data_IF_472566872676
#
_entry.id   IF_472566872676
#
_cell.length_a   1.000
_cell.length_b   1.000
_cell.length_c   1.000
_cell.angle_alpha   90.00
_cell.angle_beta   90.00
_cell.angle_gamma   90.00
#
_symmetry.space_group_name_H-M   'P 1'
#
loop_
_entity.id
_entity.type
_entity.pdbx_description
1 polymer ?
#
# COMPACT_ATOMS: atom_id res chain seq x y z
N UNK A 1 -7.21 -0.13 3.16
CA UNK A 1 -6.94 -0.30 2.08
C UNK A 1 -7.51 -1.79 1.34
N UNK A 2 -8.38 -2.01 0.83
CA UNK A 2 -8.27 -2.95 0.47
C UNK A 2 -7.90 -3.31 -1.44
N UNK A 3 -6.96 -4.53 -0.95
CA UNK A 3 -6.39 -5.10 -2.01
C UNK A 3 -7.24 -6.24 -2.83
N UNK A 4 -7.17 -6.20 -4.16
CA UNK A 4 -7.84 -7.12 -5.28
C UNK A 4 -7.47 -6.99 -6.53
N UNK A 5 -7.46 -8.06 -7.26
CA UNK A 5 -7.18 -8.15 -8.62
C UNK A 5 -7.30 -7.02 -9.44
N UNK A 6 -6.48 -5.83 -9.68
CA UNK A 6 -5.37 -5.38 -9.92
C UNK A 6 -6.25 -3.82 -9.61
N UNK A 7 -6.36 -3.78 -8.35
CA UNK A 7 -6.25 -2.73 -8.25
C UNK A 7 -6.38 -2.41 -6.19
N UNK A 8 -5.45 -1.21 -5.86
CA UNK A 8 -5.72 -0.82 -4.14
C UNK A 8 -6.96 0.14 -4.21
N UNK A 9 -8.03 -0.24 -3.16
CA UNK A 9 -9.15 0.96 -2.73
C UNK A 9 -8.99 1.10 -1.35
N UNK A 10 -8.80 2.92 -1.39
CA UNK A 10 -8.90 3.86 -2.25
C UNK A 10 -7.03 3.52 -2.93
N UNK A 11 -6.80 3.92 -3.80
CA UNK A 11 -6.10 4.36 -4.64
C UNK A 11 -5.05 5.29 -4.62
N UNK A 12 -5.81 6.15 -3.59
CA UNK A 12 -4.49 7.34 -3.24
C UNK A 12 -4.67 7.73 -1.62
N UNK A 13 -3.59 7.87 -1.07
CA UNK A 13 -3.90 8.31 0.32
C UNK A 13 -3.36 9.89 0.31
N UNK A 14 -3.91 10.65 1.71
CA UNK A 14 -3.09 11.54 2.25
C UNK A 14 -2.50 11.58 3.74
N UNK A 15 -1.17 11.88 3.91
CA UNK A 15 -0.79 11.78 5.40
C UNK A 15 0.01 12.63 5.52
N UNK A 16 0.09 13.60 7.17
CA UNK A 16 0.90 13.95 7.32
C UNK A 16 2.39 13.72 7.63
N UNK A 17 3.08 14.30 7.35
CA UNK A 17 5.18 14.49 7.89
C UNK A 17 5.05 14.07 9.26
N UNK A 18 6.10 13.83 9.44
CA UNK A 18 6.06 13.77 11.15
C UNK A 18 5.07 12.73 11.96
N UNK A 19 3.76 12.21 11.52
CA UNK A 19 3.10 11.72 12.52
C UNK A 19 2.67 10.59 11.99
N UNK A 20 2.77 9.60 13.35
CA UNK A 20 2.17 8.11 13.21
C UNK A 20 1.32 7.87 12.25
N UNK A 21 1.49 6.62 11.38
CA UNK A 21 0.46 6.48 10.56
C UNK A 21 0.26 4.75 10.36
N UNK A 22 -0.89 4.10 10.76
CA UNK A 22 -1.40 3.16 10.24
C UNK A 22 -2.31 2.65 9.36
N UNK A 23 -1.47 1.84 8.47
CA UNK A 23 -2.36 0.92 7.28
C UNK A 23 -2.95 -0.04 7.25
N UNK A 24 -3.75 -0.01 7.27
CA UNK A 24 -5.30 -1.28 7.64
C UNK A 24 -4.84 -2.11 6.23
N UNK A 25 -4.81 -3.23 5.90
CA UNK A 25 -4.10 -3.85 4.23
C UNK A 25 -4.91 -4.81 4.72
N UNK A 26 -6.19 -4.77 3.78
CA UNK A 26 -7.02 -5.77 3.45
C UNK A 26 -7.26 -6.56 2.24
N UNK A 27 -6.78 -8.47 1.92
CA UNK A 27 -7.10 -8.81 0.44
C UNK A 27 -8.31 -9.39 0.46
N UNK A 28 -8.64 -9.08 -0.73
CA UNK A 28 -9.94 -9.53 -1.22
C UNK A 28 -10.39 -10.79 -1.37
N UNK A 29 -9.32 -10.84 -2.24
CA UNK A 29 -9.74 -12.16 -3.27
C UNK A 29 -8.15 -13.47 -3.43
N UNK A 30 -6.86 -12.89 -3.34
CA UNK A 30 -5.69 -13.73 -3.26
C UNK A 30 -4.76 -12.86 -2.47
N UNK A 31 -3.34 -13.55 -2.91
CA UNK A 31 -2.30 -12.90 -1.77
C UNK A 31 -1.86 -11.60 -2.53
N UNK A 32 -1.55 -10.94 -2.48
CA UNK A 32 -1.28 -9.36 -2.56
C UNK A 32 0.00 -8.95 -1.74
N UNK A 33 0.64 -7.93 -2.69
CA UNK A 33 2.19 -7.86 -1.50
C UNK A 33 2.04 -5.67 -1.76
N UNK A 34 2.13 -5.37 -0.88
CA UNK A 34 2.27 -3.74 -1.06
C UNK A 34 3.85 -3.47 -0.60
N UNK A 35 4.56 -2.68 -1.38
CA UNK A 35 5.87 -2.46 -1.81
C UNK A 35 6.02 -0.77 -1.77
N UNK A 36 6.45 -0.28 -0.62
CA UNK A 36 6.28 1.55 -0.97
C UNK A 36 8.25 1.36 -0.79
N UNK A 37 8.77 1.48 -1.96
CA UNK A 37 10.27 1.74 -1.76
C UNK A 37 10.71 2.97 -0.57
N UNK A 38 10.42 3.94 -0.83
CA UNK A 38 10.83 5.38 -0.57
C UNK A 38 10.20 5.70 0.99
N UNK A 39 9.12 4.25 0.98
CA UNK A 39 8.23 4.54 3.09
C UNK A 39 9.24 3.44 3.05
N UNK A 40 9.91 2.76 3.24
CA UNK A 40 10.37 1.16 3.85
C UNK A 40 8.77 0.13 4.13
N UNK A 41 8.64 0.17 3.54
CA UNK A 41 7.03 -0.73 2.92
C UNK A 41 7.28 -1.77 2.24
N UNK A 42 7.49 -2.80 2.69
CA UNK A 42 7.29 -4.44 2.05
C UNK A 42 6.51 -4.96 2.94
N UNK A 43 5.41 -5.06 2.47
CA UNK A 43 4.06 -6.22 3.44
C UNK A 43 3.89 -7.25 2.06
N UNK A 44 2.98 -8.22 2.41
CA UNK A 44 2.47 -9.42 2.11
C UNK A 44 1.31 -9.38 3.04
N UNK A 45 0.30 -9.50 1.99
CA UNK A 45 -1.40 -9.93 2.31
C UNK A 45 -1.98 -11.17 2.40
N UNK A 46 -2.18 -12.08 2.83
CA UNK A 46 -2.60 -13.86 2.08
C UNK A 46 -4.33 -13.31 2.25
N UNK A 47 -5.17 -13.92 1.07
CA UNK A 47 -6.32 -13.89 0.88
C UNK A 47 -7.10 -13.99 2.01
N UNK A 48 -7.98 -13.06 2.07
CA UNK A 48 -8.96 -12.95 3.09
C UNK A 48 -8.25 -12.09 4.88
N UNK A 49 -6.91 -11.98 4.67
CA UNK A 49 -6.31 -11.40 5.78
C UNK A 49 -6.16 -9.97 5.61
N UNK A 50 -6.12 -9.57 7.04
CA UNK A 50 -6.10 -7.88 7.66
C UNK A 50 -4.63 -8.40 8.03
N UNK A 51 -3.90 -6.99 7.06
CA UNK A 51 -2.47 -6.63 7.90
C UNK A 51 -2.86 -5.45 8.61
N UNK A 52 -1.38 -4.84 9.36
CA UNK A 52 -1.59 -3.58 10.37
C UNK A 52 -0.10 -3.30 9.76
N UNK A 53 0.43 -2.07 9.21
CA UNK A 53 1.37 -1.32 8.39
C UNK A 53 1.57 0.23 9.55
N UNK A 54 2.87 0.32 10.20
CA UNK A 54 2.68 1.44 11.26
C UNK A 54 4.02 2.13 10.42
N UNK A 55 3.82 3.36 10.19
CA UNK A 55 5.20 4.21 9.50
C UNK A 55 4.66 5.45 10.00
N UNK A 56 6.04 6.20 9.89
CA UNK A 56 5.91 7.77 10.39
C UNK A 56 6.82 7.99 9.19
N UNK A 57 6.09 9.20 8.27
CA UNK A 57 6.69 9.81 6.79
C UNK A 57 7.46 10.78 7.71
N UNK A 58 8.67 10.95 6.76
CA UNK A 58 10.11 11.43 7.29
C UNK A 58 9.84 12.63 6.00
N UNK A 59 9.53 12.70 5.59
CA UNK A 59 9.85 13.51 3.74
C UNK A 59 8.50 14.09 3.41
N UNK A 60 8.40 14.79 2.84
CA UNK A 60 7.31 15.43 1.93
C UNK A 60 7.35 14.67 0.57
N UNK A 61 6.18 14.19 0.01
CA UNK A 61 6.19 14.17 -1.49
C UNK A 61 4.68 13.02 -1.96
N UNK A 62 4.98 12.61 -3.15
CA UNK A 62 4.15 11.24 -3.74
C UNK A 62 4.82 10.51 -3.71
N UNK A 63 4.48 8.97 -2.92
CA UNK A 63 5.15 7.92 -2.96
C UNK A 63 4.21 6.94 -3.40
N UNK A 64 4.79 6.14 -4.47
CA UNK A 64 4.03 5.40 -5.48
C UNK A 64 4.43 4.11 -4.63
N UNK A 65 3.37 2.98 -4.66
CA UNK A 65 3.47 1.80 -4.21
C UNK A 65 2.55 1.08 -5.34
N UNK A 66 3.61 -0.90 -5.36
CA UNK A 66 2.89 -1.34 -6.35
C UNK A 66 2.85 -2.86 -5.55
N UNK A 67 2.04 -3.41 -6.17
CA UNK A 67 2.10 -4.95 -5.68
C UNK A 67 3.33 -6.13 -5.81
N UNK A 68 3.62 -6.51 -4.86
CA UNK A 68 4.85 -6.62 -4.53
C UNK A 68 4.98 -8.46 -4.61
N UNK A 69 3.42 -9.04 -5.10
CA UNK A 69 3.40 -10.30 -5.55
C UNK A 69 2.65 -10.07 -6.43
N UNK A 70 3.15 -11.85 -7.65
CA UNK A 70 2.69 -11.58 -8.47
C UNK A 70 0.74 -12.60 -8.37
N UNK A 71 -0.11 -11.34 -8.95
CA UNK A 71 -1.62 -11.18 -8.44
C UNK A 71 -2.28 -11.77 -9.77
N UNK A 72 -1.71 -12.05 -11.00
CA UNK A 72 -2.14 -12.24 -12.00
C UNK A 72 -1.92 -11.13 -13.61
N UNK A 73 -2.16 -11.53 -14.63
CA UNK A 73 -2.19 -10.55 -15.54
C UNK A 73 -1.90 -9.27 -15.68
N UNK A 74 -2.26 -8.84 -14.72
CA UNK A 74 -2.79 -7.37 -14.56
C UNK A 74 -1.80 -6.67 -13.68
N UNK A 75 -0.72 -7.50 -12.99
CA UNK A 75 -0.05 -7.07 -11.82
C UNK A 75 0.75 -5.80 -11.74
N UNK A 76 1.21 -5.89 -12.87
CA UNK A 76 1.97 -4.41 -13.16
C UNK A 76 1.39 -3.26 -12.94
N UNK A 77 0.03 -3.06 -13.25
CA UNK A 77 -0.88 -1.88 -12.83
C UNK A 77 -1.53 -1.76 -11.49
N UNK A 78 -1.11 -2.73 -10.71
CA UNK A 78 -1.68 -2.40 -9.25
C UNK A 78 -0.89 -1.93 -8.56
N UNK A 79 -1.60 -0.30 -8.29
CA UNK A 79 -0.82 0.41 -7.49
C UNK A 79 -1.19 1.52 -6.59
N UNK A 80 -0.47 2.50 -5.61
CA UNK A 80 -0.88 3.13 -4.79
C UNK A 80 -0.57 4.14 -4.84
N UNK A 81 -0.97 5.16 -4.42
CA UNK A 81 -0.10 6.31 -4.09
C UNK A 81 -0.29 6.75 -3.05
N UNK A 82 0.51 7.19 -2.42
CA UNK A 82 0.44 7.95 -0.86
C UNK A 82 1.16 9.23 -0.93
N UNK A 83 0.40 10.48 -0.65
CA UNK A 83 0.59 12.20 -0.92
C UNK A 83 0.39 12.00 0.92
N UNK A 84 2.23 12.41 0.88
CA UNK A 84 2.95 13.42 2.04
C UNK A 84 3.11 14.89 2.26
N UNK A 85 2.14 15.41 3.13
CA UNK A 85 2.19 16.64 3.12
C UNK A 85 2.63 17.15 4.41
N UNK A 86 3.07 18.79 4.22
CA UNK A 86 3.89 19.03 5.55
C UNK A 86 2.08 19.52 6.81
#
# INVERSE_FOLDING_TARGET
ISARRFSFTPGEITVKKGQPVVLVLKSMDTTHGLRIRDLGIDVKIKAGETMEVKFTPNAVGDFVGHCSVFCGSGHGSMAITVHVVA
#
